data_IF_068359329636
#
_entry.id   IF_068359329636
#
_cell.length_a   1.000
_cell.length_b   1.000
_cell.length_c   1.000
_cell.angle_alpha   90.00
_cell.angle_beta   90.00
_cell.angle_gamma   90.00
#
_symmetry.space_group_name_H-M   'P 1'
#
loop_
_entity.id
_entity.type
_entity.pdbx_description
1 polymer ?
#
# COMPACT_ATOMS: atom_id res chain seq x y z
N UNK A 1 -14.92 -29.85 21.22
CA UNK A 1 -14.94 -29.19 19.59
C UNK A 1 -13.92 -28.31 18.94
N UNK A 2 -13.70 -28.97 17.57
CA UNK A 2 -12.42 -28.32 16.86
C UNK A 2 -12.35 -26.87 17.12
N UNK A 3 -11.41 -26.32 17.79
CA UNK A 3 -11.18 -25.02 17.44
C UNK A 3 -10.96 -24.03 16.10
N UNK A 4 -12.46 -23.03 15.45
CA UNK A 4 -12.26 -22.88 14.25
C UNK A 4 -10.69 -22.24 14.08
N UNK A 5 -9.89 -23.05 13.19
CA UNK A 5 -8.88 -22.30 12.48
C UNK A 5 -8.89 -21.13 12.26
N UNK A 6 -8.39 -20.06 12.18
CA UNK A 6 -8.19 -19.18 11.65
C UNK A 6 -8.00 -18.93 10.07
N UNK A 7 -8.89 -18.90 9.60
CA UNK A 7 -8.69 -18.35 8.21
C UNK A 7 -7.72 -18.36 7.68
N UNK A 8 -7.29 -19.03 6.64
CA UNK A 8 -5.46 -19.13 6.04
C UNK A 8 -5.12 -18.24 5.60
N UNK A 9 -4.26 -17.20 5.81
CA UNK A 9 -4.26 -15.87 5.06
C UNK A 9 -4.40 -15.85 3.20
N UNK A 10 -5.03 -15.45 2.98
CA UNK A 10 -5.34 -15.39 1.22
C UNK A 10 -4.98 -14.24 1.08
N UNK A 11 -3.68 -14.00 0.10
CA UNK A 11 -3.82 -12.65 -1.11
C UNK A 11 -4.20 -12.67 -2.60
N UNK A 12 -5.12 -11.97 -3.25
CA UNK A 12 -4.94 -12.13 -4.72
C UNK A 12 -4.71 -10.83 -5.43
N UNK A 13 -4.14 -10.88 -6.17
CA UNK A 13 -4.10 -10.14 -7.38
C UNK A 13 -4.72 -9.79 -8.93
N UNK A 14 -5.30 -9.52 -8.77
CA UNK A 14 -6.52 -9.43 -10.10
C UNK A 14 -5.91 -9.00 -11.22
N UNK A 15 -6.02 -9.68 -12.36
CA UNK A 15 -5.60 -9.25 -13.63
C UNK A 15 -4.80 -7.86 -13.83
N UNK A 16 -6.13 -6.77 -13.84
CA UNK A 16 -5.53 -5.21 -14.14
C UNK A 16 -4.28 -5.16 -13.33
N UNK A 17 -4.44 -5.38 -11.69
CA UNK A 17 -3.54 -4.80 -11.12
C UNK A 17 -2.17 -5.70 -11.53
N UNK A 18 -1.66 -6.86 -12.32
CA UNK A 18 -0.50 -7.18 -12.42
C UNK A 18 0.46 -6.50 -13.26
N UNK A 19 1.69 -6.76 -13.14
CA UNK A 19 2.69 -6.53 -13.53
C UNK A 19 3.34 -7.34 -15.02
N UNK A 20 4.20 -6.84 -15.67
CA UNK A 20 4.09 -7.63 -16.50
C UNK A 20 3.99 -6.76 -18.61
N UNK A 21 4.79 -7.83 -18.84
CA UNK A 21 4.22 -7.81 -20.64
C UNK A 21 2.63 -7.79 -20.79
N UNK A 22 2.51 -7.44 -21.82
CA UNK A 22 1.02 -7.41 -22.39
C UNK A 22 0.16 -6.04 -22.66
N UNK A 23 -1.22 -5.76 -21.95
CA UNK A 23 -1.43 -4.77 -21.66
C UNK A 23 -3.16 -5.51 -20.54
N UNK A 24 -3.98 -4.50 -19.89
CA UNK A 24 -4.86 -4.75 -19.48
C UNK A 24 -6.33 -4.48 -19.96
N UNK A 25 -7.27 -5.92 -20.51
CA UNK A 25 -8.21 -5.58 -21.12
C UNK A 25 -9.47 -6.17 -19.74
N UNK A 26 -10.67 -5.53 -19.85
CA UNK A 26 -11.68 -5.74 -18.87
C UNK A 26 -11.62 -6.16 -17.28
N UNK A 27 -10.69 -5.30 -16.95
CA UNK A 27 -10.17 -5.78 -15.46
C UNK A 27 -9.02 -7.18 -15.64
N UNK A 28 -8.44 -7.60 -16.87
CA UNK A 28 -7.71 -8.86 -16.98
C UNK A 28 -6.40 -8.21 -17.67
N UNK A 29 -5.69 -9.32 -17.59
CA UNK A 29 -4.30 -8.94 -18.20
C UNK A 29 -3.74 -9.91 -19.20
N UNK A 30 -3.85 -9.27 -20.67
CA UNK A 30 -3.97 -9.92 -21.78
C UNK A 30 -2.64 -9.84 -21.95
N UNK A 31 -1.80 -11.09 -22.47
CA UNK A 31 -0.62 -11.84 -22.88
C UNK A 31 -0.84 -12.21 -24.56
N UNK A 32 -0.29 -11.06 -25.42
CA UNK A 32 -1.10 -11.35 -26.49
C UNK A 32 0.55 -11.51 -27.37
N UNK A 33 1.62 -11.64 -26.83
CA UNK A 33 2.90 -12.19 -27.36
C UNK A 33 3.56 -13.23 -26.25
N UNK A 34 4.63 -14.14 -26.08
CA UNK A 34 5.28 -14.61 -25.79
C UNK A 34 5.76 -13.28 -24.63
N UNK A 35 5.73 -13.57 -23.09
CA UNK A 35 5.64 -12.93 -21.97
C UNK A 35 5.24 -13.41 -20.63
N UNK A 36 5.33 -12.33 -19.91
CA UNK A 36 4.69 -12.30 -18.32
C UNK A 36 3.69 -11.75 -17.61
N UNK A 37 3.11 -11.81 -17.02
CA UNK A 37 2.07 -11.18 -15.81
C UNK A 37 2.66 -11.59 -14.24
N UNK A 38 3.01 -10.92 -13.62
CA UNK A 38 3.37 -11.30 -12.22
C UNK A 38 2.68 -10.16 -11.21
N UNK A 39 2.64 -10.50 -9.83
CA UNK A 39 2.80 -10.20 -8.33
C UNK A 39 3.59 -10.78 -7.63
N UNK A 40 3.80 -9.15 -6.70
CA UNK A 40 5.10 -9.82 -5.27
C UNK A 40 4.06 -9.74 -4.52
N UNK A 41 3.74 -11.02 -3.76
CA UNK A 41 3.38 -11.33 -2.55
C UNK A 41 4.80 -10.86 -1.12
N UNK A 42 3.91 -10.65 -0.16
CA UNK A 42 4.36 -11.10 0.86
C UNK A 42 4.27 -11.79 1.90
N UNK A 43 4.67 -12.75 1.96
CA UNK A 43 4.87 -14.43 2.54
C UNK A 43 4.99 -14.56 4.50
N UNK A 44 3.99 -14.75 5.25
CA UNK A 44 4.24 -14.75 6.61
C UNK A 44 4.58 -16.12 7.46
N UNK A 45 5.74 -16.29 7.59
CA UNK A 45 6.60 -17.27 7.87
C UNK A 45 6.83 -18.87 7.23
N UNK A 46 7.72 -19.67 8.03
CA UNK A 46 7.85 -21.17 7.09
C UNK A 46 6.21 -21.75 7.05
N UNK A 47 6.62 -22.47 5.81
CA UNK A 47 5.10 -23.14 5.79
C UNK A 47 5.18 -23.45 3.97
N UNK A 48 3.97 -24.15 3.56
CA UNK A 48 3.40 -24.33 2.83
C UNK A 48 2.78 -23.46 2.21
N UNK A 49 2.75 -22.56 0.83
CA UNK A 49 2.07 -22.15 0.75
C UNK A 49 1.61 -22.19 -0.93
N UNK A 50 0.35 -22.19 -1.03
CA UNK A 50 -1.09 -22.83 -2.48
C UNK A 50 -0.62 -21.71 -3.30
N UNK A 51 -0.31 -21.87 -4.49
CA UNK A 51 0.09 -21.05 -5.78
C UNK A 51 -1.10 -20.93 -6.37
N UNK A 52 -2.31 -19.98 -6.94
CA UNK A 52 -3.26 -20.49 -8.13
C UNK A 52 -3.07 -19.31 -8.98
N UNK A 53 -3.02 -19.69 -10.01
CA UNK A 53 -3.15 -18.64 -11.74
C UNK A 53 -4.29 -19.26 -12.21
N UNK A 54 -5.00 -18.04 -12.30
CA UNK A 54 -6.33 -17.97 -12.76
C UNK A 54 -6.49 -16.86 -13.89
N UNK A 55 -6.14 -18.22 -15.43
CA UNK A 55 -6.07 -17.64 -17.01
C UNK A 55 -7.11 -18.18 -17.39
N UNK A 56 -7.40 -17.65 -18.91
CA UNK A 56 -8.47 -18.10 -20.26
C UNK A 56 -7.71 -17.88 -20.98
N UNK A 57 -8.42 -18.45 -21.97
CA UNK A 57 -7.64 -17.58 -23.75
C UNK A 57 -8.71 -16.89 -24.60
N UNK A 58 -8.61 -16.48 -25.62
CA UNK A 58 -9.69 -16.41 -26.57
C UNK A 58 -9.56 -17.36 -27.92
N UNK A 59 -9.38 -18.69 -27.44
CA UNK A 59 -8.28 -19.67 -28.36
C UNK A 59 -8.84 -19.79 -29.48
N UNK A 60 -7.14 -19.46 -30.54
CA UNK A 60 -7.57 -19.62 -32.06
C UNK A 60 -6.17 -20.25 -32.07
N UNK A 61 -6.15 -20.70 -33.40
CA UNK A 61 -4.67 -22.31 -33.51
C UNK A 61 -4.88 -23.73 -33.15
N UNK A 62 -4.16 -24.61 -33.39
CA UNK A 62 -4.44 -26.00 -33.32
C UNK A 62 -3.90 -26.46 -32.02
N UNK A 63 -3.03 -25.66 -31.39
CA UNK A 63 -3.24 -25.67 -29.80
C UNK A 63 -3.31 -24.70 -28.57
N UNK A 64 -3.71 -24.81 -27.44
CA UNK A 64 -4.13 -23.81 -26.79
C UNK A 64 -2.73 -23.44 -26.29
N UNK A 65 -2.98 -21.92 -25.62
CA UNK A 65 -1.91 -21.24 -25.32
C UNK A 65 -1.34 -22.18 -23.59
N UNK A 66 -0.13 -22.01 -23.90
CA UNK A 66 0.83 -22.62 -22.45
C UNK A 66 0.78 -21.50 -21.68
N UNK A 67 0.48 -21.88 -20.37
CA UNK A 67 0.97 -20.86 -19.22
C UNK A 67 1.82 -21.75 -18.06
N UNK A 68 2.59 -21.13 -18.10
CA UNK A 68 4.42 -21.40 -16.89
C UNK A 68 3.83 -20.82 -15.81
N UNK A 69 3.73 -21.09 -14.75
CA UNK A 69 3.34 -20.71 -13.31
C UNK A 69 5.41 -20.64 -12.79
N UNK A 70 6.03 -19.25 -12.56
CA UNK A 70 6.94 -19.86 -11.79
C UNK A 70 6.72 -18.86 -10.31
N UNK A 71 7.74 -18.64 -9.61
CA UNK A 71 8.24 -18.45 -8.35
C UNK A 71 9.37 -17.66 -8.12
N UNK A 72 9.99 -16.41 -8.23
CA UNK A 72 10.89 -16.02 -8.15
C UNK A 72 12.07 -16.72 -9.14
N UNK A 73 11.26 -16.73 -10.51
CA UNK A 73 12.26 -17.17 -11.59
C UNK A 73 12.33 -18.60 -11.45
N UNK A 74 11.59 -19.54 -10.72
CA UNK A 74 11.71 -20.84 -10.42
C UNK A 74 10.46 -21.36 -11.38
N UNK A 75 10.32 -22.08 -12.39
CA UNK A 75 8.89 -23.07 -12.78
C UNK A 75 8.71 -23.78 -11.90
N UNK A 76 7.48 -23.57 -11.60
CA UNK A 76 6.53 -24.50 -10.45
C UNK A 76 5.28 -24.92 -10.90
N UNK A 77 5.55 -24.73 -12.19
CA UNK A 77 4.72 -26.01 -13.31
C UNK A 77 3.90 -24.99 -14.85
N UNK A 78 3.57 -25.90 -15.60
CA UNK A 78 3.23 -25.79 -16.96
C UNK A 78 1.99 -26.44 -17.54
N UNK A 79 0.74 -25.76 -18.05
CA UNK A 79 -0.35 -26.43 -18.18
C UNK A 79 -0.57 -25.55 -19.32
N UNK A 80 -1.35 -26.15 -20.20
CA UNK A 80 -2.63 -26.03 -21.52
C UNK A 80 -3.63 -25.43 -20.99
N UNK A 81 -4.12 -23.87 -21.44
CA UNK A 81 -4.80 -23.43 -20.80
C UNK A 81 -6.13 -23.52 -21.85
N UNK A 82 -7.01 -24.45 -21.74
CA UNK A 82 -8.17 -24.97 -22.85
C UNK A 82 -9.18 -23.50 -22.55
N UNK A 83 -9.49 -23.26 -21.37
CA UNK A 83 -10.75 -21.92 -21.40
C UNK A 83 -11.05 -21.01 -21.80
N UNK A 84 -12.40 -20.58 -22.77
CA UNK A 84 -12.23 -19.48 -23.41
C UNK A 84 -12.95 -18.36 -22.94
N UNK A 85 -12.66 -17.14 -23.35
CA UNK A 85 -13.52 -16.00 -23.15
C UNK A 85 -13.51 -16.06 -21.25
N UNK A 86 -14.89 -16.23 -21.32
CA UNK A 86 -15.63 -16.14 -19.67
C UNK A 86 -14.89 -17.47 -19.09
N UNK A 87 -15.15 -18.28 -19.50
CA UNK A 87 -14.74 -19.66 -19.29
C UNK A 87 -13.19 -19.97 -18.68
N UNK A 88 -13.25 -19.91 -17.43
CA UNK A 88 -11.46 -19.48 -16.85
C UNK A 88 -11.11 -20.52 -15.64
N UNK A 89 -9.92 -21.28 -16.64
CA UNK A 89 -9.10 -22.15 -15.32
C UNK A 89 -8.29 -21.78 -14.18
N UNK A 90 -7.96 -22.80 -13.58
CA UNK A 90 -7.46 -22.41 -11.77
C UNK A 90 -6.08 -23.48 -12.32
N UNK A 91 -4.93 -23.11 -12.06
CA UNK A 91 -3.66 -23.48 -12.27
C UNK A 91 -2.83 -23.26 -10.78
N UNK A 92 -2.74 -24.36 -9.81
CA UNK A 92 -2.38 -24.73 -8.84
C UNK A 92 -1.31 -25.20 -8.21
N UNK A 93 -0.16 -25.30 -7.24
CA UNK A 93 0.69 -25.44 -7.03
C UNK A 93 1.20 -25.14 -5.71
N UNK A 94 1.94 -25.89 -4.80
CA UNK A 94 2.29 -25.52 -3.18
C UNK A 94 3.66 -25.99 -3.59
N UNK A 95 4.05 -24.60 -2.86
CA UNK A 95 5.26 -24.21 -2.79
C UNK A 95 5.79 -23.88 -1.12
N UNK A 96 7.12 -24.42 -0.68
CA UNK A 96 7.65 -24.21 0.71
C UNK A 96 8.70 -23.36 0.43
N UNK A 97 8.23 -22.68 1.64
CA UNK A 97 8.93 -21.30 2.20
C UNK A 97 9.46 -21.78 3.23
N UNK A 98 10.81 -20.99 3.70
CA UNK A 98 11.49 -21.32 5.07
C UNK A 98 11.22 -20.39 5.92
N UNK A 99 10.75 -18.77 5.87
CA UNK A 99 10.75 -17.71 6.76
C UNK A 99 10.28 -16.58 5.49
N UNK A 100 9.85 -15.48 6.42
CA UNK A 100 9.18 -14.55 5.97
C UNK A 100 9.95 -13.79 4.57
N UNK A 101 8.76 -13.73 3.93
CA UNK A 101 9.76 -12.89 2.33
C UNK A 101 8.85 -12.38 1.55
N UNK A 102 9.14 -11.63 0.58
CA UNK A 102 8.50 -11.47 -0.31
C UNK A 102 8.79 -12.10 -1.59
N UNK A 103 7.94 -12.89 -2.13
CA UNK A 103 8.05 -13.44 -3.31
C UNK A 103 7.53 -12.98 -4.10
N UNK A 104 8.07 -13.29 -5.47
CA UNK A 104 7.36 -13.02 -7.05
C UNK A 104 6.35 -14.10 -7.88
N UNK A 105 5.20 -14.01 -7.87
CA UNK A 105 4.71 -14.95 -8.56
C UNK A 105 4.29 -14.85 -10.28
N UNK A 106 4.78 -15.47 -10.98
CA UNK A 106 4.73 -15.53 -12.47
C UNK A 106 3.64 -15.96 -12.71
N UNK A 107 2.93 -15.54 -14.59
CA UNK A 107 2.67 -16.44 -15.48
C UNK A 107 3.04 -15.95 -16.58
N UNK A 108 3.80 -17.03 -17.27
CA UNK A 108 4.44 -16.67 -18.50
C UNK A 108 3.91 -17.72 -19.46
N UNK A 109 3.44 -16.34 -20.83
CA UNK A 109 2.75 -17.34 -21.98
C UNK A 109 4.14 -17.65 -22.90
N UNK A 110 4.23 -18.96 -23.49
CA UNK A 110 5.48 -19.77 -23.99
C UNK A 110 5.31 -20.06 -25.21
N UNK A 111 4.04 -20.43 -26.13
CA UNK A 111 3.96 -20.68 -26.99
C UNK A 111 2.79 -19.60 -27.84
N UNK A 112 3.46 -18.62 -27.92
CA UNK A 112 2.87 -17.61 -29.15
C UNK A 112 2.59 -18.43 -30.24
N UNK A 113 1.56 -17.57 -31.08
CA UNK A 113 1.61 -17.23 -32.42
C UNK A 113 0.63 -16.65 -32.91
N UNK A 114 1.66 -15.84 -34.19
CA UNK A 114 0.72 -14.80 -34.89
C UNK A 114 1.03 -14.99 -36.47
N UNK A 115 -0.27 -15.83 -37.30
CA UNK A 115 -0.11 -15.59 -38.18
C UNK A 115 -1.43 -14.85 -38.96
N UNK A 116 -1.13 -13.60 -39.47
CA UNK A 116 -2.33 -12.50 -39.73
C UNK A 116 -2.80 -12.77 -40.66
N UNK A 117 -2.08 -13.80 -42.47
CA UNK A 117 -2.64 -13.78 -43.58
C UNK A 117 -2.94 -15.47 -43.67
N UNK A 118 -3.38 -15.94 -42.04
CA UNK A 118 -4.14 -17.14 -42.36
C UNK A 118 -5.30 -17.17 -42.93
N UNK A 119 -5.67 -17.83 -43.49
CA UNK A 119 -7.26 -17.63 -44.44
C UNK A 119 -8.40 -18.15 -43.14
N UNK A 120 -8.00 -18.87 -42.69
CA UNK A 120 -9.49 -18.90 -41.63
C UNK A 120 -8.83 -17.74 -40.00
N UNK A 121 -9.44 -17.04 -39.80
CA UNK A 121 -9.18 -16.40 -38.58
C UNK A 121 -8.98 -16.59 -37.16
N UNK A 122 -9.58 -17.75 -37.60
CA UNK A 122 -9.59 -18.57 -35.65
C UNK A 122 -8.43 -19.25 -35.97
N UNK A 123 -7.25 -19.07 -36.46
CA UNK A 123 -5.89 -19.36 -36.30
C UNK A 123 -4.92 -18.38 -36.63
N UNK A 124 -5.02 -16.74 -36.26
CA UNK A 124 -3.93 -16.14 -36.57
C UNK A 124 -3.90 -15.33 -35.64
N UNK A 125 -4.25 -16.14 -34.21
CA UNK A 125 -3.35 -15.26 -33.04
C UNK A 125 -3.76 -16.20 -32.10
N UNK A 126 -3.12 -16.30 -30.94
CA UNK A 126 -3.03 -17.06 -29.60
C UNK A 126 -2.65 -16.06 -28.58
N UNK A 127 -3.81 -15.81 -28.08
CA UNK A 127 -3.62 -14.79 -26.65
C UNK A 127 -4.03 -15.60 -25.31
N UNK A 128 -2.81 -15.32 -24.50
CA UNK A 128 -3.29 -15.74 -23.08
C UNK A 128 -4.01 -14.32 -21.82
N UNK A 129 -4.95 -14.83 -21.54
CA UNK A 129 -5.64 -13.69 -20.59
C UNK A 129 -5.55 -14.18 -18.87
N UNK A 130 -4.71 -13.80 -18.24
CA UNK A 130 -4.25 -13.95 -16.97
C UNK A 130 -5.40 -13.23 -15.62
N UNK A 131 -6.36 -13.55 -15.15
CA UNK A 131 -7.33 -13.22 -14.35
C UNK A 131 -7.51 -12.19 -12.74
N UNK A 132 -5.93 -13.94 -12.16
CA UNK A 132 -6.13 -13.48 -11.41
C UNK A 132 -4.57 -14.07 -10.45
N UNK A 133 -4.03 -14.03 -9.92
CA UNK A 133 -3.12 -14.37 -9.21
C UNK A 133 -2.83 -14.58 -7.54
N UNK A 134 -2.96 -15.79 -6.75
CA UNK A 134 -3.33 -16.01 -5.91
C UNK A 134 -2.12 -16.37 -4.83
N UNK A 135 -2.16 -16.14 -3.69
CA UNK A 135 -1.15 -17.11 -2.61
C UNK A 135 -2.47 -17.55 -1.66
N UNK A 136 -2.45 -18.50 -0.93
CA UNK A 136 -2.68 -18.69 0.27
C UNK A 136 -2.28 -19.73 1.07
N UNK A 137 -1.80 -19.01 1.92
CA UNK A 137 -0.97 -19.92 3.02
C UNK A 137 -0.60 -19.07 4.38
N UNK A 138 0.25 -19.81 5.20
CA UNK A 138 0.71 -21.11 5.25
C UNK A 138 -0.59 -21.98 5.26
N UNK A 139 -0.55 -23.08 4.42
CA UNK A 139 -1.40 -24.11 4.96
C UNK A 139 -1.74 -25.00 5.77
N UNK A 140 -0.49 -25.48 6.11
CA UNK A 140 0.22 -25.84 6.93
C UNK A 140 1.23 -25.23 8.25
N UNK A 141 1.09 -24.30 9.23
CA UNK A 141 1.83 -23.43 9.84
C UNK A 141 2.82 -24.59 10.51
N UNK A 142 4.07 -24.66 10.02
CA UNK A 142 4.83 -25.82 10.54
C UNK A 142 5.81 -25.31 12.28
N UNK A 143 5.02 -24.62 12.92
CA UNK A 143 5.08 -24.78 14.44
C UNK A 143 4.37 -24.36 15.07
N UNK A 144 4.17 -24.53 16.17
CA UNK A 144 3.17 -23.95 17.55
C UNK A 144 4.11 -23.26 18.15
N UNK A 145 4.95 -22.62 17.23
CA UNK A 145 5.60 -21.70 17.65
C UNK A 145 4.91 -20.40 17.52
N UNK A 146 5.03 -19.03 17.80
CA UNK A 146 3.65 -17.87 17.85
C UNK A 146 4.49 -17.16 16.94
N UNK A 147 3.76 -16.42 16.07
CA UNK A 147 4.42 -15.79 15.08
C UNK A 147 5.53 -14.50 15.48
N UNK A 148 6.43 -13.60 14.79
CA UNK A 148 6.64 -12.48 15.57
C UNK A 148 5.97 -11.89 15.98
N UNK A 149 4.74 -11.09 15.58
CA UNK A 149 3.22 -10.52 15.51
C UNK A 149 2.97 -10.65 17.17
N UNK A 150 2.66 -12.36 17.35
CA UNK A 150 2.04 -12.36 18.31
C UNK A 150 3.13 -12.38 19.42
N UNK A 151 4.28 -12.14 19.70
CA UNK A 151 5.79 -12.17 20.71
C UNK A 151 5.22 -10.39 20.55
N UNK A 152 5.52 -9.87 19.67
CA UNK A 152 5.04 -8.42 19.98
C UNK A 152 3.66 -7.88 20.62
N UNK A 153 2.64 -8.44 20.35
CA UNK A 153 1.68 -7.77 20.81
C UNK A 153 1.24 -8.28 22.26
N UNK A 154 1.64 -9.96 22.86
CA UNK A 154 1.37 -10.77 23.63
C UNK A 154 2.72 -10.89 24.59
N UNK A 155 3.75 -10.00 24.14
CA UNK A 155 4.88 -10.02 25.03
C UNK A 155 5.94 -11.22 25.21
N UNK A 156 5.99 -11.70 26.86
CA UNK A 156 6.58 -13.30 26.95
C UNK A 156 5.84 -12.87 28.63
N UNK A 157 5.33 -14.02 29.04
CA UNK A 157 4.90 -14.21 30.29
C UNK A 157 5.85 -14.77 31.08
N UNK A 158 5.96 -14.28 32.03
CA UNK A 158 6.99 -14.68 33.41
C UNK A 158 6.24 -16.16 34.03
N UNK A 159 7.14 -17.03 34.33
CA UNK A 159 7.28 -18.26 34.77
C UNK A 159 6.63 -17.98 36.50
N UNK A 160 5.40 -18.88 36.75
CA UNK A 160 4.70 -18.22 37.56
C UNK A 160 3.54 -17.28 37.62
N UNK A 161 3.29 -16.43 36.84
CA UNK A 161 2.33 -15.38 36.55
C UNK A 161 1.45 -15.48 36.33
N UNK A 162 0.42 -15.08 37.07
CA UNK A 162 -0.94 -15.27 37.01
C UNK A 162 -1.85 -14.79 36.14
N UNK A 163 -2.67 -15.51 35.42
CA UNK A 163 -3.58 -15.20 33.88
C UNK A 163 -4.00 -13.19 34.07
N UNK A 164 -4.28 -12.66 35.34
CA UNK A 164 -4.45 -11.42 35.49
C UNK A 164 -3.79 -10.92 35.62
N UNK A 165 -2.39 -10.87 36.03
CA UNK A 165 -1.16 -10.04 35.90
C UNK A 165 -0.46 -10.18 34.53
N UNK A 166 -0.84 -11.21 33.44
CA UNK A 166 -0.04 -11.15 32.28
C UNK A 166 -1.27 -10.34 31.48
N UNK A 167 -2.27 -10.54 31.23
CA UNK A 167 -2.98 -9.70 30.42
C UNK A 167 -3.02 -8.35 31.03
N UNK A 168 -3.08 -7.83 32.25
CA UNK A 168 -2.92 -6.47 32.85
C UNK A 168 -1.50 -6.12 32.04
N UNK A 169 -0.41 -6.82 31.57
CA UNK A 169 1.01 -6.33 31.52
C UNK A 169 0.85 -6.44 30.03
N UNK A 170 0.14 -6.65 29.24
CA UNK A 170 -0.31 -7.17 27.73
C UNK A 170 -1.45 -5.54 27.66
N UNK A 171 -2.49 -5.52 28.85
CA UNK A 171 -3.46 -4.44 27.96
C UNK A 171 -2.44 -3.54 28.49
N UNK A 172 -2.00 -3.45 29.70
CA UNK A 172 -0.91 -1.91 29.79
C UNK A 172 -0.25 -1.47 28.55
N UNK A 173 0.31 -2.34 27.76
CA UNK A 173 1.11 -1.86 26.70
C UNK A 173 0.80 -1.71 25.66
N UNK A 174 -0.87 -1.87 25.22
CA UNK A 174 -1.71 -1.88 24.01
C UNK A 174 -2.23 -0.47 24.07
N UNK A 175 -3.19 -0.57 25.15
CA UNK A 175 -4.68 0.08 25.91
C UNK A 175 -4.14 1.74 25.55
N UNK A 176 -2.97 2.09 26.33
CA UNK A 176 -2.46 3.53 25.98
C UNK A 176 -2.21 3.59 24.34
N UNK A 177 -1.67 2.78 23.67
CA UNK A 177 -1.02 3.00 22.49
C UNK A 177 -2.52 3.31 21.38
N UNK A 178 -3.22 2.08 21.79
CA UNK A 178 -4.74 1.95 21.42
C UNK A 178 -5.53 3.62 21.35
N UNK A 179 -5.37 4.22 22.65
CA UNK A 179 -6.21 5.41 22.83
C UNK A 179 -5.60 6.99 22.69
N UNK A 180 -4.02 6.45 22.56
CA UNK A 180 -3.14 7.25 22.46
C UNK A 180 -3.06 8.46 23.51
N UNK A 181 -3.44 7.93 24.49
CA UNK A 181 -3.28 8.97 26.00
C UNK A 181 -3.25 7.58 27.07
N UNK A 182 -2.81 8.59 28.17
CA UNK A 182 -3.15 7.56 29.39
C UNK A 182 -4.38 6.80 29.57
N UNK A 183 -4.68 6.11 30.63
CA UNK A 183 -6.00 5.19 30.60
C UNK A 183 -5.75 4.56 32.16
N UNK A 184 -6.64 5.12 32.82
CA UNK A 184 -7.16 4.97 34.45
C UNK A 184 -7.51 3.22 34.70
N UNK A 185 -7.46 3.28 35.94
CA UNK A 185 -7.48 1.96 35.99
C UNK A 185 -8.81 1.53 36.11
N UNK A 186 -9.71 2.06 36.53
CA UNK A 186 -11.02 1.66 36.03
C UNK A 186 -11.49 1.34 34.31
N UNK A 187 -10.70 2.18 33.70
CA UNK A 187 -10.83 1.52 31.76
C UNK A 187 -10.13 1.06 31.65
N UNK A 188 -8.77 0.50 32.94
CA UNK A 188 -8.66 -1.35 32.31
C UNK A 188 -9.28 -2.00 32.74
N UNK A 189 -10.04 -2.38 34.19
CA UNK A 189 -10.65 -3.41 34.19
C UNK A 189 -12.18 -3.35 33.76
N UNK A 190 -12.78 -2.28 32.89
CA UNK A 190 -13.17 -2.77 32.07
C UNK A 190 -12.95 -3.88 31.08
N UNK A 191 -11.74 -3.91 30.76
CA UNK A 191 -10.93 -5.28 29.71
C UNK A 191 -10.95 -6.66 30.60
N UNK A 192 -10.61 -6.02 31.94
CA UNK A 192 -10.70 -7.38 32.52
C UNK A 192 -11.63 -8.18 32.83
N UNK A 193 -13.04 -7.66 32.20
CA UNK A 193 -14.18 -8.59 32.60
C UNK A 193 -13.96 -9.38 31.36
N UNK A 194 -12.92 -9.76 30.11
CA UNK A 194 -13.13 -10.64 29.39
C UNK A 194 -12.32 -12.06 30.27
N UNK A 195 -11.24 -11.36 31.42
CA UNK A 195 -10.62 -12.61 31.55
C UNK A 195 -11.91 -13.59 32.48
N UNK A 196 -12.26 -13.04 33.22
CA UNK A 196 -13.53 -13.59 33.93
C UNK A 196 -14.34 -14.48 32.98
N UNK A 197 -14.87 -13.79 31.61
CA UNK A 197 -15.61 -14.38 30.82
C UNK A 197 -15.12 -16.38 30.50
N UNK A 198 -13.61 -15.68 30.21
CA UNK A 198 -12.79 -17.07 29.97
C UNK A 198 -12.36 -17.58 31.22
N UNK A 199 -12.34 -17.47 32.39
CA UNK A 199 -12.40 -18.42 33.25
C UNK A 199 -13.82 -19.27 33.53
N UNK A 200 -15.14 -18.46 33.43
CA UNK A 200 -16.39 -19.23 33.65
C UNK A 200 -16.08 -20.38 32.62
N UNK A 201 -15.56 -20.10 31.40
CA UNK A 201 -16.08 -21.03 30.24
C UNK A 201 -14.76 -21.85 30.39
N UNK A 202 -14.04 -21.95 31.05
CA UNK A 202 -12.25 -22.60 31.20
C UNK A 202 -11.72 -22.42 29.70
N UNK A 203 -11.69 -21.39 29.43
CA UNK A 203 -11.02 -21.03 28.38
C UNK A 203 -9.37 -20.26 28.59
N UNK A 204 -8.18 -20.42 27.56
CA UNK A 204 -7.18 -19.74 27.97
C UNK A 204 -6.99 -18.73 27.96
N UNK A 205 -6.26 -17.97 28.90
CA UNK A 205 -6.07 -16.15 29.05
C UNK A 205 -5.80 -15.79 27.41
N UNK A 206 -5.21 -16.37 26.32
CA UNK A 206 -5.11 -15.63 25.16
C UNK A 206 -6.12 -15.63 24.48
N UNK A 207 -7.44 -16.09 25.26
CA UNK A 207 -8.90 -16.18 24.59
C UNK A 207 -9.45 -14.55 24.92
N UNK A 208 -9.01 -14.66 26.18
CA UNK A 208 -9.57 -13.55 26.72
C UNK A 208 -8.57 -11.88 26.24
N UNK A 209 -7.25 -12.18 26.21
CA UNK A 209 -6.49 -11.26 25.67
C UNK A 209 -6.75 -10.70 24.40
N UNK A 210 -7.33 -12.00 23.36
CA UNK A 210 -7.72 -11.39 22.07
C UNK A 210 -9.11 -10.93 22.21
N UNK A 211 -10.22 -11.34 23.00
CA UNK A 211 -11.70 -10.74 23.05
C UNK A 211 -11.45 -8.91 23.79
N UNK A 212 -10.43 -8.94 24.49
CA UNK A 212 -10.17 -7.05 24.72
C UNK A 212 -9.67 -6.76 24.01
N UNK A 213 -8.59 -7.24 23.26
CA UNK A 213 -7.96 -6.24 22.10
C UNK A 213 -9.38 -6.47 20.81
N UNK A 214 -9.90 -7.22 20.62
CA UNK A 214 -10.63 -6.59 19.72
C UNK A 214 -11.80 -5.78 19.78
N UNK A 215 -12.37 -6.00 21.36
CA UNK A 215 -13.10 -4.81 22.01
C UNK A 215 -12.58 -3.27 22.05
N UNK A 216 -11.10 -3.41 22.19
CA UNK A 216 -10.40 -2.17 22.21
C UNK A 216 -10.60 -1.67 20.81
N UNK A 217 -10.45 -2.56 19.41
CA UNK A 217 -10.47 -2.09 18.37
C UNK A 217 -11.72 -1.70 17.94
N UNK A 218 -13.04 -1.98 18.25
CA UNK A 218 -14.14 -1.79 17.97
C UNK A 218 -14.81 -0.26 19.35
N UNK A 219 -13.63 -0.14 19.64
CA UNK A 219 -14.09 0.82 20.53
C UNK A 219 -14.36 2.72 20.44
N UNK A 220 -15.64 3.47 20.97
CA UNK A 220 -15.30 4.91 20.21
C UNK A 220 -13.70 5.53 20.39
N UNK A 221 -13.11 5.21 22.06
CA UNK A 221 -11.71 5.44 22.00
C UNK A 221 -10.64 5.52 20.83
N UNK A 222 -10.93 4.46 20.27
CA UNK A 222 -9.87 4.11 19.54
C UNK A 222 -10.55 4.27 17.95
N UNK A 223 -12.06 3.87 17.55
CA UNK A 223 -12.33 4.57 16.13
C UNK A 223 -12.03 6.19 15.98
N UNK A 224 -12.45 6.77 16.73
CA UNK A 224 -12.42 8.17 16.83
C UNK A 224 -11.09 9.21 17.81
N UNK A 225 -10.98 9.45 17.09
CA UNK A 225 -9.64 11.23 17.63
C UNK A 225 -10.29 11.87 18.58
N UNK A 226 -10.89 11.74 19.82
CA UNK A 226 -11.41 12.50 20.45
C UNK A 226 -10.33 13.90 20.70
N UNK A 227 -10.96 15.48 21.32
CA UNK A 227 -9.97 16.19 21.27
C UNK A 227 -10.86 16.98 22.15
N UNK A 228 -10.49 16.70 23.47
CA UNK A 228 -11.54 16.72 24.97
C UNK A 228 -10.62 18.13 25.39
N UNK A 229 -11.90 18.91 25.33
CA UNK A 229 -11.40 20.49 25.52
C UNK A 229 -11.33 20.72 27.20
N UNK A 230 -9.70 21.32 27.02
CA UNK A 230 -9.56 21.39 28.83
C UNK A 230 -9.96 23.03 29.33
N UNK A 231 -9.50 23.50 28.49
CA UNK A 231 -10.10 25.29 28.87
C UNK A 231 -10.45 26.07 27.82
N UNK A 232 -11.52 27.00 28.05
CA UNK A 232 -12.03 27.90 26.77
C UNK A 232 -11.53 29.48 26.67
N UNK A 233 -10.14 29.84 26.16
CA UNK A 233 -10.47 31.47 26.45
C UNK A 233 -11.08 32.27 26.25
N UNK A 234 -11.33 33.59 26.52
CA UNK A 234 -12.03 34.72 26.52
C UNK A 234 -12.61 34.98 25.12
N UNK A 235 -12.10 34.64 24.02
CA UNK A 235 -11.94 34.94 22.65
C UNK A 235 -13.00 33.39 21.99
N UNK A 236 -13.35 32.49 22.63
CA UNK A 236 -14.01 31.02 22.61
C UNK A 236 -13.20 30.22 22.09
N UNK A 237 -11.60 30.71 21.31
CA UNK A 237 -10.55 29.00 21.24
C UNK A 237 -10.59 27.80 22.52
N UNK A 238 -10.74 27.31 22.31
CA UNK A 238 -10.91 25.84 22.85
C UNK A 238 -9.55 25.24 22.96
N UNK A 239 -8.93 25.20 24.39
CA UNK A 239 -7.63 24.52 24.50
C UNK A 239 -7.83 22.99 24.80
N UNK A 240 -7.28 22.38 23.86
CA UNK A 240 -7.31 20.87 23.96
C UNK A 240 -7.01 20.21 25.05
N UNK A 241 -6.35 18.90 24.74
CA UNK A 241 -5.51 18.06 26.08
C UNK A 241 -3.76 17.97 25.45
N UNK A 242 -2.92 17.53 26.03
CA UNK A 242 -1.61 17.89 25.36
C UNK A 242 -1.54 16.48 24.60
N UNK A 243 -2.45 15.01 25.32
CA UNK A 243 -2.33 14.08 24.73
C UNK A 243 -3.28 14.06 23.28
N UNK A 244 -4.54 14.38 23.17
CA UNK A 244 -5.27 15.49 21.88
C UNK A 244 -4.14 16.46 20.96
N UNK A 245 -3.17 16.70 21.45
CA UNK A 245 -2.24 17.81 20.78
C UNK A 245 -1.36 16.95 19.84
N UNK A 246 -0.81 16.02 20.83
CA UNK A 246 0.21 14.60 20.31
C UNK A 246 -0.70 14.04 18.65
N UNK A 247 -1.41 13.31 19.15
CA UNK A 247 -2.32 12.93 18.43
C UNK A 247 -2.89 13.61 17.02
N UNK A 248 -3.26 14.76 17.25
CA UNK A 248 -3.58 15.77 16.00
C UNK A 248 -2.47 16.03 15.32
N UNK A 249 -0.81 16.41 16.28
CA UNK A 249 0.47 16.68 14.71
C UNK A 249 0.94 15.04 14.62
N UNK A 250 0.54 14.27 14.87
CA UNK A 250 0.95 12.90 14.53
C UNK A 250 0.42 12.39 13.24
N UNK A 251 -0.92 12.04 13.30
CA UNK A 251 -1.73 12.24 12.41
C UNK A 251 -1.59 13.53 11.18
N UNK A 252 -1.47 14.47 11.45
CA UNK A 252 -1.50 15.46 10.61
C UNK A 252 -0.57 15.38 9.80
N UNK A 253 1.26 14.97 10.22
CA UNK A 253 2.23 15.25 9.96
C UNK A 253 2.37 13.90 9.32
N UNK A 254 2.58 12.53 9.86
CA UNK A 254 2.43 11.27 10.05
C UNK A 254 1.65 10.22 9.54
N UNK A 255 0.60 10.81 9.44
CA UNK A 255 -0.60 9.52 8.99
C UNK A 255 -0.78 8.47 10.37
N UNK A 256 -0.04 8.50 11.06
CA UNK A 256 -0.06 7.39 12.24
C UNK A 256 -0.40 7.73 13.53
N UNK A 257 0.00 7.04 14.72
CA UNK A 257 -0.22 7.44 15.81
C UNK A 257 1.47 8.35 16.27
N UNK A 258 1.18 9.29 17.33
CA UNK A 258 2.02 9.47 18.52
C UNK A 258 3.35 8.55 18.48
N UNK A 259 4.49 8.77 18.49
CA UNK A 259 5.99 8.15 18.76
C UNK A 259 6.07 8.49 20.29
N UNK A 260 6.32 7.33 21.01
CA UNK A 260 6.76 7.42 22.54
C UNK A 260 7.59 8.68 22.85
N UNK A 261 8.41 9.29 22.16
CA UNK A 261 8.74 10.74 22.77
C UNK A 261 7.52 11.86 22.41
N UNK A 262 6.55 12.04 21.53
CA UNK A 262 5.75 12.59 22.00
C UNK A 262 4.30 12.32 22.77
N UNK A 263 4.35 11.37 22.93
CA UNK A 263 3.97 10.57 24.51
C UNK A 263 4.19 11.33 25.31
N UNK A 264 5.16 10.97 25.91
CA UNK A 264 6.19 11.35 27.54
C UNK A 264 6.38 12.81 27.66
N UNK A 265 6.26 13.86 26.56
CA UNK A 265 6.12 15.31 26.78
C UNK A 265 4.70 15.52 26.68
N UNK A 266 3.90 14.72 26.34
CA UNK A 266 2.56 15.25 26.48
C UNK A 266 1.89 14.46 28.20
N UNK A 267 2.18 12.84 28.20
CA UNK A 267 2.56 12.74 29.87
C UNK A 267 2.91 14.28 30.83
N UNK A 268 4.15 14.48 30.56
CA UNK A 268 5.10 15.69 31.50
C UNK A 268 4.12 16.86 31.14
N UNK A 269 2.90 17.59 30.29
CA UNK A 269 2.73 18.62 30.06
C UNK A 269 3.28 19.95 29.58
N UNK A 270 4.32 19.08 28.37
CA UNK A 270 5.70 19.51 28.25
C UNK A 270 5.53 19.95 26.74
N UNK A 271 4.46 18.96 25.66
CA UNK A 271 4.07 19.24 24.38
C UNK A 271 4.47 20.50 23.81
N UNK A 272 3.36 21.15 24.20
CA UNK A 272 3.50 22.56 23.79
C UNK A 272 4.51 23.65 23.85
N UNK A 273 4.99 23.35 24.98
CA UNK A 273 6.76 24.44 25.05
C UNK A 273 7.32 23.39 24.26
N UNK A 274 7.58 22.47 23.48
CA UNK A 274 8.39 22.06 22.57
C UNK A 274 8.21 22.04 21.33
N UNK A 275 6.50 22.73 20.96
CA UNK A 275 5.85 22.45 19.66
C UNK A 275 6.66 22.74 18.54
N UNK A 276 7.50 23.73 18.22
CA UNK A 276 8.25 24.19 17.20
C UNK A 276 9.06 23.23 16.83
N UNK A 277 9.98 22.58 18.17
CA UNK A 277 11.33 21.33 17.39
C UNK A 277 10.72 20.16 17.40
N UNK A 278 9.20 19.91 18.25
CA UNK A 278 9.27 18.72 17.91
C UNK A 278 8.35 18.75 16.07
N UNK A 279 7.61 19.92 15.69
CA UNK A 279 7.40 19.74 14.25
C UNK A 279 8.34 19.42 13.45
N UNK A 280 9.37 20.77 13.60
CA UNK A 280 10.63 20.30 12.84
C UNK A 280 10.94 18.97 12.83
N UNK A 281 10.97 18.12 13.65
CA UNK A 281 11.87 16.88 14.45
C UNK A 281 10.66 16.21 13.10
N UNK A 282 9.61 16.23 13.01
CA UNK A 282 8.56 15.37 12.74
C UNK A 282 8.72 15.52 11.42
N UNK A 283 8.67 16.84 10.73
CA UNK A 283 9.06 17.17 8.84
C UNK A 283 10.21 16.39 8.57
N UNK A 284 10.75 16.63 9.50
CA UNK A 284 12.51 16.03 8.78
C UNK A 284 12.37 14.35 8.96
N UNK A 285 11.40 13.78 9.72
CA UNK A 285 11.67 12.19 10.00
C UNK A 285 10.85 11.77 8.09
N UNK A 286 11.14 10.29 8.11
CA UNK A 286 10.37 9.58 6.47
C UNK A 286 9.06 9.87 6.26
N UNK A 287 8.48 9.41 7.56
CA UNK A 287 6.83 9.53 8.04
C UNK A 287 6.12 10.63 7.72
N UNK A 288 7.12 12.03 7.41
CA UNK A 288 6.35 13.34 6.86
C UNK A 288 6.15 12.88 5.03
N UNK A 289 6.59 11.92 4.47
CA UNK A 289 5.93 11.38 3.22
C UNK A 289 4.30 11.07 3.03
N UNK A 290 3.69 10.95 4.64
CA UNK A 290 2.61 10.91 4.72
C UNK A 290 1.77 12.13 4.38
N UNK A 291 2.08 13.00 4.83
CA UNK A 291 2.15 14.48 4.79
C UNK A 291 1.50 15.18 3.09
N UNK A 292 3.27 14.74 2.29
CA UNK A 292 3.09 15.21 1.25
C UNK A 292 1.96 14.38 0.27
N UNK A 293 2.32 13.26 -0.03
CA UNK A 293 1.24 11.97 -0.50
C UNK A 293 -0.51 12.12 -0.04
N UNK A 294 -0.63 12.44 1.37
CA UNK A 294 -2.10 12.93 1.05
C UNK A 294 -2.46 14.32 1.09
N UNK A 295 -1.89 15.50 0.81
CA UNK A 295 -1.99 16.97 0.82
C UNK A 295 -1.98 17.05 -0.80
N UNK A 296 -0.94 16.29 -1.37
CA UNK A 296 -1.13 16.69 -2.98
C UNK A 296 -1.90 15.64 -3.58
N UNK A 297 -1.99 14.45 -3.33
CA UNK A 297 -3.13 13.89 -3.41
C UNK A 297 -4.89 14.22 -3.27
N UNK A 298 -5.05 15.44 -2.24
CA UNK A 298 -6.48 15.74 -2.69
C UNK A 298 -6.03 17.23 -3.13
N UNK A 299 -5.09 18.08 -3.32
CA UNK A 299 -4.92 19.30 -4.16
C UNK A 299 -4.98 19.27 -5.40
N UNK A 300 -3.63 18.30 -5.47
CA UNK A 300 -3.64 18.36 -6.89
C UNK A 300 -4.59 17.01 -7.90
N UNK A 301 -5.01 16.50 -6.66
CA UNK A 301 -5.78 14.77 -7.63
C UNK A 301 -4.85 14.29 -8.35
N UNK A 302 -3.24 14.31 -7.51
CA UNK A 302 -2.22 13.04 -8.12
C UNK A 302 -3.14 11.32 -7.82
N UNK A 303 -4.00 11.33 -6.70
CA UNK A 303 -4.53 9.97 -6.58
C UNK A 303 -5.22 9.32 -7.86
N UNK A 304 -5.62 10.63 -8.86
CA UNK A 304 -6.50 10.01 -9.88
C UNK A 304 -5.72 10.01 -11.26
N UNK A 305 -4.41 10.38 -11.49
CA UNK A 305 -3.62 10.28 -12.43
C UNK A 305 -3.45 9.26 -13.11
N UNK A 306 -3.05 8.47 -11.79
CA UNK A 306 -3.11 6.76 -12.27
C UNK A 306 -4.28 5.99 -12.88
N UNK A 307 -5.50 6.85 -12.90
CA UNK A 307 -7.00 6.67 -13.72
C UNK A 307 -6.87 7.22 -15.07
N UNK A 308 -5.57 8.16 -15.29
CA UNK A 308 -5.74 8.87 -16.54
C UNK A 308 -5.50 8.05 -17.82
N UNK A 309 -5.77 7.42 -18.64
CA UNK A 309 -5.15 6.95 -20.23
C UNK A 309 -5.56 7.98 -21.09
N UNK A 310 -4.57 8.25 -21.74
CA UNK A 310 -4.42 8.78 -22.93
C UNK A 310 -4.73 7.83 -24.12
N UNK A 311 -4.98 8.27 -25.10
CA UNK A 311 -5.33 7.37 -26.32
C UNK A 311 -3.96 6.64 -26.90
N UNK A 312 -3.60 5.64 -26.66
CA UNK A 312 -2.87 4.55 -26.89
C UNK A 312 -2.03 4.85 -28.34
N UNK A 313 -3.05 5.05 -29.45
CA UNK A 313 -2.89 5.25 -30.81
C UNK A 313 -2.40 6.72 -31.02
N UNK A 314 -2.64 7.71 -29.94
CA UNK A 314 -2.43 9.05 -30.03
C UNK A 314 -0.99 9.32 -29.44
N UNK A 315 -0.87 8.30 -28.39
CA UNK A 315 0.93 8.62 -27.50
C UNK A 315 1.48 7.22 -26.90
N UNK A 316 1.94 6.57 -28.09
CA UNK A 316 1.92 5.22 -28.15
C UNK A 316 3.69 4.88 -27.12
N UNK A 317 4.22 6.06 -26.75
CA UNK A 317 5.15 6.12 -25.25
C UNK A 317 4.71 6.69 -24.22
N UNK A 318 3.22 6.50 -23.95
CA UNK A 318 2.27 6.97 -23.08
C UNK A 318 2.12 5.47 -22.24
N UNK A 319 2.73 5.06 -21.11
CA UNK A 319 2.41 3.78 -19.89
C UNK A 319 2.04 4.25 -18.55
N UNK A 320 1.54 3.44 -17.75
CA UNK A 320 1.62 3.65 -16.09
C UNK A 320 2.85 3.84 -15.62
N UNK A 321 3.69 3.47 -16.01
CA UNK A 321 4.78 3.60 -15.22
C UNK A 321 5.22 5.32 -15.10
N UNK A 322 5.34 5.71 -16.40
CA UNK A 322 5.37 7.19 -16.88
C UNK A 322 4.48 8.07 -16.12
N UNK A 323 3.34 7.14 -15.74
CA UNK A 323 2.53 8.20 -15.13
C UNK A 323 2.82 8.27 -13.74
N UNK A 324 3.32 7.55 -12.82
CA UNK A 324 3.63 7.43 -11.80
C UNK A 324 4.97 7.62 -11.28
N UNK A 325 5.69 8.02 -12.65
CA UNK A 325 6.92 8.83 -12.24
C UNK A 325 6.49 10.22 -11.86
N UNK A 326 5.81 10.35 -13.09
CA UNK A 326 4.72 12.21 -13.32
C UNK A 326 4.36 12.40 -11.64
N UNK A 327 3.61 11.16 -11.16
CA UNK A 327 2.99 11.25 -9.47
C UNK A 327 4.49 11.78 -8.64
N UNK A 328 5.25 11.02 -8.61
CA UNK A 328 6.59 10.87 -7.68
C UNK A 328 7.44 12.61 -7.86
N UNK A 329 7.17 12.49 -9.23
CA UNK A 329 8.05 14.29 -9.63
C UNK A 329 7.22 15.38 -8.50
N UNK A 330 5.78 15.11 -8.94
CA UNK A 330 5.09 16.24 -8.28
C UNK A 330 5.24 15.95 -6.81
N UNK A 331 5.07 15.13 -6.18
CA UNK A 331 5.49 14.69 -4.93
C UNK A 331 7.33 15.07 -4.37
N UNK A 332 7.44 14.75 -4.95
CA UNK A 332 9.04 14.61 -4.71
C UNK A 332 9.19 16.35 -4.46
N UNK A 333 8.91 16.98 -5.45
CA UNK A 333 9.13 18.88 -5.53
C UNK A 333 8.42 19.05 -4.24
N UNK A 334 7.20 19.06 -3.85
CA UNK A 334 6.26 19.45 -2.93
C UNK A 334 7.30 18.46 -1.36
N UNK A 335 7.52 17.56 -1.44
CA UNK A 335 8.69 17.37 -0.01
C UNK A 335 9.82 18.10 -0.06
N UNK A 336 10.52 18.18 -1.24
CA UNK A 336 11.55 19.08 -0.84
C UNK A 336 11.35 20.57 -0.75
N UNK A 337 10.03 21.31 -0.86
CA UNK A 337 9.85 22.36 -0.29
C UNK A 337 9.78 22.66 0.87
N UNK A 338 9.03 21.53 1.34
CA UNK A 338 8.37 21.36 2.85
C UNK A 338 9.79 21.00 3.77
N UNK A 339 10.74 19.82 3.08
CA UNK A 339 11.74 19.91 4.16
C UNK A 339 12.63 20.48 4.21
N UNK A 340 12.91 21.33 3.35
CA UNK A 340 14.35 22.65 3.30
C UNK A 340 13.35 24.22 3.59
N UNK A 341 12.12 24.36 4.09
CA UNK A 341 11.99 25.55 4.29
C UNK A 341 11.64 26.14 3.60
N UNK A 342 11.82 26.13 2.14
CA UNK A 342 11.52 27.06 0.78
C UNK A 342 10.25 27.57 0.76
N UNK A 343 10.27 29.31 0.13
CA UNK A 343 8.90 30.14 -0.42
C UNK A 343 7.98 29.20 -1.34
N UNK A 344 6.73 29.41 -0.60
CA UNK A 344 5.89 28.52 -1.27
C UNK A 344 6.04 29.18 -3.25
N UNK A 345 6.15 29.80 -3.18
CA UNK A 345 6.31 30.46 -4.83
C UNK A 345 7.35 29.61 -5.38
N UNK A 346 8.15 28.92 -5.27
CA UNK A 346 8.83 27.62 -5.71
C UNK A 346 7.82 26.77 -5.90
N UNK A 347 6.58 25.78 -5.89
CA UNK A 347 5.58 25.71 -6.27
C UNK A 347 5.61 26.10 -7.58
N UNK A 348 5.48 27.30 -7.79
CA UNK A 348 5.51 28.02 -9.02
C UNK A 348 6.10 28.32 -10.26
N UNK A 349 7.43 28.65 -9.57
CA UNK A 349 8.77 29.41 -9.85
C UNK A 349 10.08 28.44 -9.97
N UNK A 350 10.21 27.25 -9.68
CA UNK A 350 11.07 26.05 -9.15
C UNK A 350 12.12 25.75 -11.09
N UNK A 351 13.08 26.55 -11.01
CA UNK A 351 13.89 25.98 -12.43
C UNK A 351 14.74 25.04 -11.92
N UNK A 352 14.41 23.60 -11.15
CA UNK A 352 14.59 22.19 -11.28
C UNK A 352 13.20 21.15 -10.94
N UNK A 353 13.63 19.91 -10.92
CA UNK A 353 12.54 19.04 -10.70
C UNK A 353 13.75 17.58 -10.31
N UNK A 354 12.42 16.53 -10.13
CA UNK A 354 12.65 15.37 -9.82
C UNK A 354 12.38 14.44 -10.98
N UNK A 355 13.50 14.02 -11.48
CA UNK A 355 13.20 12.64 -12.28
C UNK A 355 13.93 11.55 -12.61
N UNK A 356 13.76 10.51 -12.86
CA UNK A 356 14.50 9.57 -13.25
C UNK A 356 14.75 9.50 -14.81
N UNK A 357 15.59 8.52 -15.32
CA UNK A 357 15.70 8.13 -16.84
C UNK A 357 14.47 8.08 -17.84
N UNK A 358 13.40 7.97 -17.68
CA UNK A 358 12.38 7.62 -18.30
C UNK A 358 11.53 9.06 -18.40
N UNK A 359 11.31 9.78 -17.46
CA UNK A 359 10.68 10.83 -17.28
C UNK A 359 11.46 12.09 -17.95
N UNK A 360 12.84 11.64 -17.73
CA UNK A 360 13.78 12.81 -18.83
C UNK A 360 13.63 12.63 -19.80
N UNK A 361 13.43 11.47 -20.24
CA UNK A 361 13.29 10.66 -22.24
C UNK A 361 11.79 11.77 -22.45
N UNK A 362 11.06 11.55 -21.46
CA UNK A 362 9.91 12.18 -21.55
C UNK A 362 9.57 13.27 -22.13
N UNK A 363 10.42 14.07 -21.10
CA UNK A 363 11.02 15.50 -20.93
C UNK A 363 11.85 16.19 -22.09
N UNK A 364 12.68 15.21 -23.06
CA UNK A 364 13.43 15.86 -24.00
C UNK A 364 14.56 16.25 -22.62
N UNK A 365 14.79 15.85 -21.59
CA UNK A 365 15.83 16.40 -20.57
C UNK A 365 17.14 14.90 -21.07
N UNK A 366 18.19 15.86 -21.42
CA UNK A 366 19.31 14.70 -21.60
C UNK A 366 20.40 14.28 -20.45
N UNK A 367 21.45 13.67 -20.46
CA UNK A 367 22.27 13.06 -19.23
C UNK A 367 21.63 12.65 -18.13
N UNK A 368 20.12 12.06 -18.15
CA UNK A 368 19.62 11.37 -16.93
C UNK A 368 19.45 9.49 -17.12
N UNK A 369 19.50 9.04 -16.64
CA UNK A 369 19.71 7.39 -16.84
C UNK A 369 19.27 6.64 -15.67
N UNK A 370 19.14 5.79 -15.89
CA UNK A 370 18.36 4.78 -14.82
C UNK A 370 17.07 5.16 -13.90
N UNK A 371 16.36 3.82 -12.94
CA UNK A 371 14.93 4.60 -12.40
C UNK A 371 15.03 5.70 -11.49
N UNK A 372 16.09 5.78 -10.85
CA UNK A 372 16.82 6.49 -9.54
C UNK A 372 15.95 8.12 -9.63
N UNK A 373 15.46 8.57 -8.86
CA UNK A 373 15.27 9.99 -9.09
C UNK A 373 16.13 10.82 -8.61
N UNK A 374 16.50 11.86 -9.42
CA UNK A 374 17.52 13.35 -8.88
C UNK A 374 16.92 14.52 -9.06
N UNK A 375 17.21 15.13 -8.45
CA UNK A 375 17.11 17.02 -8.56
C UNK A 375 18.28 17.17 -10.00
N UNK A 376 17.34 17.52 -10.95
CA UNK A 376 17.63 17.99 -12.35
C UNK A 376 17.30 19.53 -12.50
N UNK A 377 18.36 20.47 -13.19
CA UNK A 377 17.87 22.04 -13.17
C UNK A 377 17.21 21.52 -14.76
N UNK A 378 16.29 23.20 -14.44
CA UNK A 378 15.47 23.06 -15.68
C UNK A 378 15.90 24.40 -16.68
N UNK A 379 17.17 24.68 -16.35
CA UNK A 379 17.44 26.17 -16.81
C UNK A 379 17.87 25.81 -18.28
N UNK A 380 17.39 26.46 -18.95
CA UNK A 380 17.63 26.62 -20.68
C UNK A 380 16.01 25.42 -21.54
N UNK A 381 15.26 25.20 -20.15
CA UNK A 381 13.84 24.58 -20.79
C UNK A 381 12.84 25.25 -20.60
N UNK A 382 11.70 25.65 -21.45
CA UNK A 382 10.67 26.47 -21.02
C UNK A 382 9.90 25.61 -19.61
N UNK A 383 9.93 24.58 -18.94
CA UNK A 383 9.39 24.23 -17.87
C UNK A 383 9.99 24.77 -16.51
N UNK A 384 8.95 24.81 -15.56
CA UNK A 384 8.95 25.37 -14.28
C UNK A 384 7.89 25.25 -13.39
N UNK A 385 8.31 25.12 -12.40
CA UNK A 385 6.94 25.04 -11.38
C UNK A 385 5.88 23.40 -11.49
N UNK A 386 4.99 23.30 -10.32
CA UNK A 386 4.42 22.55 -10.30
C UNK A 386 3.06 22.58 -11.60
N UNK A 387 3.15 23.52 -12.34
CA UNK A 387 2.06 23.92 -13.75
C UNK A 387 2.47 23.17 -14.45
N UNK A 388 3.95 22.88 -15.00
CA UNK A 388 4.34 22.43 -16.15
C UNK A 388 4.81 21.08 -16.11
N UNK A 389 4.53 20.38 -14.85
CA UNK A 389 4.89 19.06 -14.10
C UNK A 389 3.58 17.96 -14.98
N UNK A 390 4.34 16.90 -15.49
CA UNK A 390 3.17 16.06 -16.18
C UNK A 390 2.17 15.41 -15.78
N UNK A 391 1.76 15.07 -14.16
CA UNK A 391 1.06 14.71 -13.70
C UNK A 391 -0.05 16.21 -13.62
N UNK A 392 0.35 16.92 -13.20
CA UNK A 392 -0.76 18.43 -13.54
C UNK A 392 -1.35 18.35 -15.07
N UNK A 393 -0.52 18.38 -16.15
CA UNK A 393 -0.79 18.56 -17.59
C UNK A 393 -1.53 17.55 -17.72
N UNK A 394 -1.49 16.08 -17.15
CA UNK A 394 -2.53 15.04 -17.66
C UNK A 394 -3.43 15.27 -17.01
N UNK A 395 -4.01 15.75 -15.87
CA UNK A 395 -4.98 15.29 -14.84
C UNK A 395 -5.82 16.97 -15.65
N UNK A 396 -5.29 17.76 -16.25
CA UNK A 396 -5.83 19.04 -16.63
C UNK A 396 -6.15 18.69 -18.26
N UNK A 397 -5.80 17.68 -19.04
CA UNK A 397 -6.39 17.41 -20.51
C UNK A 397 -7.43 16.35 -20.38
N UNK A 398 -7.88 16.33 -21.55
CA UNK A 398 -8.49 14.95 -22.26
C UNK A 398 -7.48 14.19 -22.64
N UNK A 399 -7.64 13.09 -23.02
CA UNK A 399 -7.55 11.78 -23.22
C UNK A 399 -6.63 11.34 -24.53
N UNK A 400 -6.90 12.77 -25.60
CA UNK A 400 -6.36 12.60 -26.71
C UNK A 400 -5.55 14.25 -27.15
N UNK A 401 -6.06 14.91 -25.82
CA UNK A 401 -5.53 16.70 -26.11
C UNK A 401 -5.61 17.33 -25.20
N UNK A 402 -4.67 18.27 -25.57
CA UNK A 402 -4.82 19.67 -24.49
C UNK A 402 -6.04 20.50 -23.66
N UNK A 403 -6.02 20.60 -22.85
CA UNK A 403 -7.38 21.86 -22.48
C UNK A 403 -6.79 22.98 -21.93
N UNK A 404 -6.93 23.74 -22.19
CA UNK A 404 -6.61 25.87 -21.78
C UNK A 404 -7.61 25.34 -21.01
N UNK A 405 -9.52 25.10 -21.11
CA UNK A 405 -10.16 25.63 -20.31
C UNK A 405 -10.04 24.56 -18.86
N UNK A 406 -10.08 23.40 -19.21
CA UNK A 406 -9.33 22.60 -17.86
C UNK A 406 -8.20 23.50 -16.96
N UNK A 407 -7.29 23.73 -17.40
CA UNK A 407 -6.36 24.11 -16.47
C UNK A 407 -6.40 25.26 -16.31
N UNK A 408 -7.36 26.24 -16.88
CA UNK A 408 -8.14 27.58 -15.86
C UNK A 408 -9.12 26.95 -15.48
N UNK A 409 -9.95 26.24 -15.22
CA UNK A 409 -10.55 25.95 -14.21
C UNK A 409 -10.27 25.18 -13.18
N UNK A 410 -8.87 24.99 -12.66
CA UNK A 410 -8.24 24.22 -11.74
C UNK A 410 -7.67 25.43 -11.29
N UNK A 411 -7.07 26.60 -11.54
CA UNK A 411 -6.35 27.53 -11.04
C UNK A 411 -7.77 28.39 -10.80
#
# INVERSE_FOLDING_TARGET
>A
MQAARDPIPFKKILGKDLLGDGYITNDDHLLFRNGQAYGKFNISGPGIYHITVKASNDWRGKEPPKCEVAVDGNIIGSWEVKGAGEQTERFSRDIHCEKDATIQVGAFFTNDLWEPDHPDASMRDRNLTIKEISVRGPLEPLSEKPQNSHHLLYGKRAAGQSDEDFMKQVLGKFLPRAFRRPVSEEEMDRYLIFLKHAQDHKEDVNVAIQQALEAMLVSPAFLFREEPVIDTNPNGKKLISEHALASRLSYFLWSTMPDDRLIELANAGELRKNLSSEVLRMIASEKSEALVKNFTGQWLQLRDVVSVSPGITTFPKFNGRLVYDMKNESEMLVSHIIKNDLPATELLEADYTFINGKLAAHYGIPNVEGDEFRKVSLVGTPRRGILNQGAFLCLTSYPNRTSPVRRGKYI
#
